data_IF_000049771595
#
_entry.id   IF_000049771595
#
_cell.length_a   1.000
_cell.length_b   1.000
_cell.length_c   1.000
_cell.angle_alpha   90.00
_cell.angle_beta   90.00
_cell.angle_gamma   90.00
#
_symmetry.space_group_name_H-M   'P 1'
#
loop_
_entity.id
_entity.type
_entity.pdbx_description
1 polymer ?
#
# COMPACT_ATOMS: atom_id res chain seq x y z
N UNK A 1 -12.31 10.81 35.20
CA UNK A 1 -13.70 11.02 34.81
C UNK A 1 -13.98 10.71 32.87
N UNK A 2 -13.11 10.46 31.98
CA UNK A 2 -13.18 10.61 30.85
C UNK A 2 -12.79 9.22 29.97
N UNK A 3 -12.17 8.73 30.63
CA UNK A 3 -11.38 7.17 30.19
C UNK A 3 -12.17 6.38 29.68
N UNK A 4 -13.88 6.40 29.97
CA UNK A 4 -14.21 5.27 29.51
C UNK A 4 -15.27 5.81 27.97
N UNK A 5 -14.70 6.90 27.37
CA UNK A 5 -15.48 7.52 26.16
C UNK A 5 -14.38 7.07 24.96
N UNK A 6 -13.24 7.33 25.30
CA UNK A 6 -12.77 7.09 23.85
C UNK A 6 -12.03 5.58 22.98
N UNK A 7 -12.21 4.67 23.98
CA UNK A 7 -11.73 3.68 23.06
C UNK A 7 -13.43 3.40 22.66
N UNK A 8 -14.83 3.26 23.28
CA UNK A 8 -16.00 2.71 22.55
C UNK A 8 -16.16 3.60 21.21
N UNK A 9 -15.87 4.55 21.05
CA UNK A 9 -16.89 5.78 20.14
C UNK A 9 -15.66 5.06 18.82
N UNK A 10 -14.59 4.88 18.88
CA UNK A 10 -13.29 4.43 17.82
C UNK A 10 -13.72 3.40 16.90
N UNK A 11 -14.12 2.42 17.59
CA UNK A 11 -14.45 1.00 16.90
C UNK A 11 -15.76 1.70 16.18
N UNK A 12 -16.95 2.43 16.55
CA UNK A 12 -17.99 2.50 16.10
C UNK A 12 -17.77 3.40 14.61
N UNK A 13 -16.81 4.21 14.82
CA UNK A 13 -16.46 4.86 13.97
C UNK A 13 -15.84 3.75 12.73
N UNK A 14 -15.04 2.96 13.14
CA UNK A 14 -14.21 1.91 12.05
C UNK A 14 -15.47 0.99 11.87
N UNK A 15 -16.57 0.67 12.61
CA UNK A 15 -17.69 -0.46 11.85
C UNK A 15 -18.47 0.44 10.88
N UNK A 16 -18.77 1.89 11.04
CA UNK A 16 -19.01 2.73 9.78
C UNK A 16 -18.45 2.44 8.29
N UNK A 17 -17.32 2.77 8.63
CA UNK A 17 -16.04 2.88 8.02
C UNK A 17 -16.06 1.02 7.32
N UNK A 18 -16.21 0.43 8.27
CA UNK A 18 -16.25 -1.59 7.18
C UNK A 18 -17.31 -1.23 6.56
N UNK A 19 -18.60 -0.80 6.96
CA UNK A 19 -20.28 -1.13 6.03
C UNK A 19 -20.13 0.30 4.99
N UNK A 20 -19.71 0.85 4.67
CA UNK A 20 -19.34 2.10 3.72
C UNK A 20 -18.98 1.29 2.81
N UNK A 21 -17.20 1.39 3.16
CA UNK A 21 -15.91 0.61 2.30
C UNK A 21 -16.16 -0.61 1.92
N UNK A 22 -16.49 -1.52 3.09
CA UNK A 22 -16.74 -2.81 2.81
C UNK A 22 -14.96 -3.59 3.71
N UNK A 23 -15.56 -4.65 3.66
CA UNK A 23 -14.52 -5.26 4.31
C UNK A 23 -13.15 -5.69 3.32
N UNK A 24 -13.44 -5.80 1.73
CA UNK A 24 -12.17 -5.85 1.24
C UNK A 24 -11.24 -4.68 1.06
N UNK A 25 -11.86 -3.25 1.42
CA UNK A 25 -11.05 -1.75 0.59
C UNK A 25 -10.51 -1.20 1.74
N UNK A 26 -10.64 -1.75 3.13
CA UNK A 26 -9.85 -1.08 4.04
C UNK A 26 -8.41 -2.02 3.87
N UNK A 27 -8.11 -3.41 3.65
CA UNK A 27 -7.26 -3.75 3.73
C UNK A 27 -6.19 -3.43 2.56
N UNK A 28 -6.98 -3.32 1.99
CA UNK A 28 -6.61 -2.74 0.39
C UNK A 28 -6.01 -1.18 0.45
N UNK A 29 -6.57 -0.21 0.89
CA UNK A 29 -5.80 0.90 1.16
C UNK A 29 -4.93 0.63 2.50
N UNK A 30 -4.54 0.37 3.06
CA UNK A 30 -4.14 -0.02 4.37
C UNK A 30 -2.42 -0.75 3.59
N UNK A 31 -2.65 -1.52 2.61
CA UNK A 31 -1.36 -2.29 1.71
C UNK A 31 -0.53 -0.99 1.02
N UNK A 32 -1.43 -0.22 0.38
CA UNK A 32 -1.22 1.04 -0.40
C UNK A 32 -0.68 2.27 0.32
N UNK A 33 -1.02 2.27 1.43
CA UNK A 33 -0.39 2.92 2.08
C UNK A 33 0.71 2.99 2.94
N UNK A 34 1.05 1.58 3.95
CA UNK A 34 1.71 0.71 4.12
C UNK A 34 2.63 0.79 3.20
N UNK A 35 3.11 0.47 1.70
CA UNK A 35 3.99 0.61 1.05
C UNK A 35 5.09 1.36 0.63
N UNK A 36 3.98 2.61 0.74
CA UNK A 36 4.48 4.05 0.29
C UNK A 36 4.95 4.29 1.93
N UNK A 37 4.84 4.22 2.60
CA UNK A 37 5.04 4.92 3.94
C UNK A 37 6.52 4.14 4.58
N UNK A 38 6.44 2.95 4.13
CA UNK A 38 7.88 2.35 3.97
C UNK A 38 8.99 2.70 3.22
N UNK A 39 8.94 3.13 2.11
CA UNK A 39 10.01 3.64 1.42
C UNK A 39 10.31 5.04 2.05
N UNK A 40 8.89 5.88 2.08
CA UNK A 40 9.57 6.85 2.67
C UNK A 40 10.38 7.07 4.37
N UNK A 41 9.65 5.87 4.83
CA UNK A 41 10.70 5.87 6.34
C UNK A 41 12.01 4.92 6.15
N UNK A 42 12.09 3.99 4.78
CA UNK A 42 13.69 3.98 4.38
C UNK A 42 14.59 4.86 4.38
N UNK A 43 14.27 6.27 3.07
CA UNK A 43 14.72 6.67 2.46
C UNK A 43 14.91 8.19 4.08
N UNK A 44 13.75 8.29 4.61
CA UNK A 44 14.36 9.01 5.98
C UNK A 44 15.26 8.67 6.95
N UNK A 45 15.31 7.37 6.97
CA UNK A 45 15.95 6.70 8.14
C UNK A 45 17.75 6.82 7.44
N UNK A 46 17.58 6.49 5.95
CA UNK A 46 19.28 6.99 5.43
C UNK A 46 19.38 8.25 5.60
N UNK A 47 18.71 9.27 5.10
CA UNK A 47 19.04 10.73 5.72
C UNK A 47 19.58 11.07 7.01
N UNK A 48 18.82 10.41 7.97
CA UNK A 48 19.15 10.46 9.56
C UNK A 48 20.36 9.92 9.93
N UNK A 49 20.54 8.47 9.36
CA UNK A 49 22.12 7.87 9.59
C UNK A 49 23.11 7.99 9.25
N UNK A 50 22.89 9.03 7.58
CA UNK A 50 24.22 9.84 7.14
C UNK A 50 24.39 11.36 7.75
N UNK A 51 24.15 11.90 8.42
CA UNK A 51 24.22 12.91 8.87
C UNK A 51 24.99 12.52 10.44
N UNK A 52 25.25 11.25 10.68
CA UNK A 52 25.38 10.85 11.81
C UNK A 52 26.35 9.14 11.66
N UNK A 53 27.31 9.15 11.37
CA UNK A 53 28.77 8.17 11.35
C UNK A 53 28.35 6.78 10.35
N UNK A 54 29.12 6.20 9.56
CA UNK A 54 29.17 5.50 8.77
C UNK A 54 28.99 4.23 9.30
N UNK A 55 28.00 3.23 9.20
CA UNK A 55 28.30 1.98 9.40
C UNK A 55 26.40 1.06 8.91
N UNK A 56 26.57 1.01 7.76
CA UNK A 56 26.37 -0.68 7.77
C UNK A 56 25.52 -1.24 6.40
N UNK A 57 26.96 -2.03 6.22
CA UNK A 57 26.74 -3.03 4.67
C UNK A 57 25.55 -3.97 5.37
N UNK A 58 24.22 -3.89 4.74
CA UNK A 58 23.56 -5.24 4.78
C UNK A 58 22.31 -4.91 4.08
N UNK A 59 22.54 -4.99 2.39
CA UNK A 59 20.63 -5.52 2.17
C UNK A 59 20.44 -6.66 2.42
N UNK A 60 18.82 -6.63 2.47
CA UNK A 60 18.14 -7.98 2.20
C UNK A 60 17.45 -7.16 0.40
N UNK A 61 17.65 -7.81 -0.70
CA UNK A 61 16.63 -8.87 -1.06
C UNK A 61 15.95 -9.48 -0.58
N UNK A 62 14.44 -9.24 -0.60
CA UNK A 62 13.31 -9.96 -0.46
C UNK A 62 12.56 -9.95 -1.27
N UNK A 63 12.55 -9.85 -2.62
CA UNK A 63 11.37 -10.76 -3.43
C UNK A 63 10.89 -12.31 -2.90
N UNK A 64 9.80 -11.44 -2.24
CA UNK A 64 8.64 -12.58 -2.30
C UNK A 64 6.77 -11.81 -1.94
N UNK A 65 6.36 -11.88 -3.17
CA UNK A 65 5.65 -11.15 -3.38
C UNK A 65 4.59 -11.46 -4.61
N UNK A 66 4.58 -12.89 -5.27
CA UNK A 66 3.96 -13.29 -5.87
C UNK A 66 2.89 -13.51 -5.34
N UNK A 67 1.72 -12.07 -5.35
CA UNK A 67 0.71 -12.31 -5.61
C UNK A 67 -0.44 -11.92 -6.57
N UNK A 68 -0.52 -12.25 -7.93
CA UNK A 68 -1.69 -13.23 -8.50
C UNK A 68 -2.48 -11.94 -8.49
N UNK A 69 -2.81 -11.04 -9.48
CA UNK A 69 -3.79 -9.88 -10.23
C UNK A 69 -3.45 -10.09 -11.48
N UNK A 70 -2.75 -10.85 -12.34
CA UNK A 70 -3.20 -11.19 -13.91
C UNK A 70 -4.64 -11.36 -14.07
N UNK A 71 -5.46 -10.18 -14.15
CA UNK A 71 -7.10 -10.82 -14.88
C UNK A 71 -6.25 -10.95 -16.31
N UNK A 72 -6.02 -11.73 -16.59
CA UNK A 72 -6.52 -12.67 -18.19
C UNK A 72 -7.97 -11.87 -18.39
N UNK A 73 -7.10 -10.53 -19.26
CA UNK A 73 -8.96 -10.52 -20.13
C UNK A 73 -8.56 -11.01 -21.47
N UNK A 74 -9.04 -11.96 -21.82
CA UNK A 74 -9.01 -12.71 -22.79
C UNK A 74 -9.77 -11.95 -24.75
N UNK A 75 -8.60 -11.53 -25.18
CA UNK A 75 -9.27 -11.67 -26.52
C UNK A 75 -10.66 -10.71 -26.99
N UNK A 76 -10.92 -9.99 -28.02
CA UNK A 76 -11.58 -9.81 -29.35
C UNK A 76 -10.20 -8.56 -30.03
N UNK A 77 -9.57 -9.45 -31.07
CA UNK A 77 -9.24 -8.76 -31.92
C UNK A 77 -9.61 -7.70 -32.81
N UNK A 78 -9.10 -6.41 -33.03
CA UNK A 78 -9.54 -5.81 -34.50
C UNK A 78 -8.24 -5.00 -35.46
N UNK A 79 -7.58 -5.95 -36.21
CA UNK A 79 -6.26 -5.50 -36.78
C UNK A 79 -5.79 -3.45 -37.16
N UNK A 80 -5.35 -3.42 -37.35
CA UNK A 80 -4.74 -2.33 -37.81
C UNK A 80 -4.93 -1.59 -38.89
N UNK A 81 -5.31 -0.67 -39.31
CA UNK A 81 -5.62 0.21 -40.37
C UNK A 81 -5.21 1.37 -40.02
N UNK A 82 -3.71 1.50 -40.89
CA UNK A 82 -3.06 2.66 -41.59
C UNK A 82 -3.39 2.77 -42.83
N UNK A 83 -3.10 3.08 -43.83
CA UNK A 83 -3.21 4.40 -43.82
C UNK A 83 -3.95 5.53 -44.99
N UNK A 84 -3.57 6.50 -45.83
CA UNK A 84 -4.42 7.58 -46.78
C UNK A 84 -5.27 7.94 -46.20
N UNK A 85 -4.67 9.22 -46.31
CA UNK A 85 -5.27 10.61 -47.34
C UNK A 85 -4.49 11.66 -47.19
#
# INVERSE_FOLDING_TARGET
MFAGLQGWHLLIILAVILLLFGAPKLPQLARSVGQSMRIFKSEVKTMKEEDGSERSTEGPASSTGTTTGSTTGTGTTTPPESPLK
#
